data_IF_492034143896
#
_entry.id   IF_492034143896
#
_cell.length_a   1.000
_cell.length_b   1.000
_cell.length_c   1.000
_cell.angle_alpha   90.00
_cell.angle_beta   90.00
_cell.angle_gamma   90.00
#
_symmetry.space_group_name_H-M   'P 1'
#
loop_
_entity.id
_entity.type
_entity.pdbx_description
1 polymer ?
#
# COMPACT_ATOMS: atom_id res chain seq x y z
N UNK A 1 -10.12 -19.01 -13.61
CA UNK A 1 -9.11 -18.20 -13.29
C UNK A 1 -9.16 -17.71 -12.13
N UNK A 2 -7.92 -17.45 -11.45
CA UNK A 2 -7.33 -17.30 -10.48
C UNK A 2 -8.47 -16.34 -9.62
N UNK A 3 -8.71 -16.37 -8.74
CA UNK A 3 -9.41 -15.09 -7.96
C UNK A 3 -8.67 -13.69 -7.84
N UNK A 4 -7.53 -14.17 -7.64
CA UNK A 4 -6.33 -13.29 -6.99
C UNK A 4 -6.12 -12.52 -8.74
N UNK A 5 -5.95 -13.07 -9.68
CA UNK A 5 -5.79 -13.33 -11.10
C UNK A 5 -6.52 -11.96 -11.40
N UNK A 6 -7.73 -12.57 -10.71
CA UNK A 6 -9.28 -11.37 -11.11
C UNK A 6 -9.19 -9.88 -10.45
N UNK A 7 -8.62 -9.87 -9.55
CA UNK A 7 -8.38 -8.81 -8.14
C UNK A 7 -7.81 -7.98 -8.85
N UNK A 8 -6.27 -8.32 -9.08
CA UNK A 8 -5.47 -7.68 -9.67
C UNK A 8 -5.84 -7.14 -10.78
N UNK A 9 -6.03 -7.76 -12.12
CA UNK A 9 -6.26 -7.64 -13.29
C UNK A 9 -7.18 -5.77 -13.08
N UNK A 10 -8.58 -6.49 -12.51
CA UNK A 10 -9.43 -5.50 -11.94
C UNK A 10 -9.00 -4.17 -11.26
N UNK A 11 -7.83 -4.25 -10.25
CA UNK A 11 -7.37 -3.15 -9.51
C UNK A 11 -6.70 -2.55 -10.80
N UNK A 12 -5.54 -2.98 -11.48
CA UNK A 12 -4.86 -2.38 -12.20
C UNK A 12 -5.43 -1.72 -13.69
N UNK A 13 -6.74 -2.46 -14.05
CA UNK A 13 -6.97 -1.75 -15.12
C UNK A 13 -7.82 -0.12 -15.19
N UNK A 14 -8.52 -0.34 -13.47
CA UNK A 14 -9.09 0.80 -12.54
C UNK A 14 -8.35 1.92 -11.93
N UNK A 15 -6.70 1.32 -11.44
CA UNK A 15 -5.98 2.65 -11.62
C UNK A 15 -4.64 2.75 -12.81
N UNK A 16 -4.75 2.50 -13.67
CA UNK A 16 -3.82 3.05 -15.01
C UNK A 16 -4.94 3.47 -16.31
N UNK A 17 -6.16 3.01 -15.96
CA UNK A 17 -7.44 3.09 -17.23
C UNK A 17 -6.70 4.02 -18.20
N UNK A 18 -5.94 5.16 -18.11
CA UNK A 18 -5.48 6.14 -19.11
C UNK A 18 -4.23 5.86 -19.21
N UNK A 19 -3.36 5.01 -18.39
CA UNK A 19 -1.95 4.27 -19.15
C UNK A 19 -2.24 2.92 -19.49
N UNK A 20 -3.19 2.13 -19.64
CA UNK A 20 -2.73 0.68 -19.13
C UNK A 20 -2.21 0.01 -20.71
N UNK A 21 -1.69 0.94 -21.74
CA UNK A 21 -1.11 0.55 -22.76
C UNK A 21 0.35 0.17 -22.40
N UNK A 22 0.65 1.23 -21.58
CA UNK A 22 2.47 0.40 -20.90
C UNK A 22 2.30 -0.36 -20.62
N UNK A 23 1.44 -1.02 -19.65
CA UNK A 23 1.46 -2.12 -18.75
C UNK A 23 1.01 -3.18 -19.98
N UNK A 24 0.45 -3.07 -21.42
CA UNK A 24 0.00 -4.16 -22.20
C UNK A 24 1.61 -4.34 -23.15
N UNK A 25 1.83 -3.08 -23.21
CA UNK A 25 3.16 -2.93 -23.65
C UNK A 25 4.58 -3.43 -23.05
N UNK A 26 4.55 -4.08 -21.91
CA UNK A 26 5.72 -4.29 -21.02
C UNK A 26 6.77 -2.90 -20.90
N UNK A 27 6.16 -1.99 -21.05
CA UNK A 27 7.18 -0.98 -20.83
C UNK A 27 7.84 -0.67 -19.72
N UNK A 28 8.43 -1.47 -19.00
CA UNK A 28 8.98 -1.98 -17.40
C UNK A 28 9.62 -0.45 -16.80
N UNK A 29 10.35 -0.06 -17.25
CA UNK A 29 10.82 1.32 -17.28
C UNK A 29 9.85 2.60 -16.55
N UNK A 30 9.25 2.95 -17.81
CA UNK A 30 7.64 3.72 -17.59
C UNK A 30 7.19 3.00 -16.67
N UNK A 31 6.64 1.97 -16.62
CA UNK A 31 6.00 1.07 -15.11
C UNK A 31 6.17 1.62 -13.94
N UNK A 32 7.62 1.08 -14.10
CA UNK A 32 8.52 1.69 -12.34
C UNK A 32 8.23 2.78 -12.08
N UNK A 33 8.24 3.87 -13.06
CA UNK A 33 8.68 5.19 -13.13
C UNK A 33 6.86 5.41 -12.58
N UNK A 34 5.79 5.23 -13.34
CA UNK A 34 4.52 5.25 -13.29
C UNK A 34 4.13 4.64 -12.14
N UNK A 35 4.51 3.64 -11.42
CA UNK A 35 4.51 3.10 -10.51
C UNK A 35 4.40 4.33 -9.18
N UNK A 36 6.01 4.33 -8.61
CA UNK A 36 6.77 4.75 -7.84
C UNK A 36 6.69 6.74 -7.50
N UNK A 37 6.74 6.95 -8.73
CA UNK A 37 6.55 8.56 -8.84
C UNK A 37 5.46 9.64 -9.04
N UNK A 38 4.12 8.43 -9.18
CA UNK A 38 2.79 8.61 -9.42
C UNK A 38 1.89 8.22 -8.59
N UNK A 39 1.78 6.89 -8.77
CA UNK A 39 0.63 6.00 -7.99
C UNK A 39 0.88 6.02 -6.97
N UNK A 40 2.08 5.25 -6.20
CA UNK A 40 2.22 5.16 -5.34
C UNK A 40 2.63 6.57 -4.22
N UNK A 41 3.18 7.60 -4.71
CA UNK A 41 3.57 8.55 -4.10
C UNK A 41 2.20 9.31 -3.90
N UNK A 42 1.75 9.28 -5.47
CA UNK A 42 0.46 10.25 -4.53
C UNK A 42 -0.97 10.15 -3.92
N UNK A 43 -0.44 7.99 -4.12
CA UNK A 43 -1.72 7.26 -2.61
C UNK A 43 -1.68 7.70 -1.68
N UNK A 44 0.00 8.14 -1.38
CA UNK A 44 0.58 8.23 0.06
C UNK A 44 0.33 9.88 0.76
N UNK A 45 0.52 10.75 -0.46
CA UNK A 45 0.88 12.04 -0.08
C UNK A 45 -0.42 12.82 -0.18
N UNK A 46 -1.91 12.05 -0.21
CA UNK A 46 -3.13 12.45 -0.31
C UNK A 46 -3.25 13.08 1.19
N UNK A 47 -3.31 15.04 1.00
CA UNK A 47 -3.27 15.28 2.09
C UNK A 47 -2.20 16.52 2.45
N UNK A 48 -1.34 16.20 1.70
CA UNK A 48 -0.27 17.21 1.93
C UNK A 48 0.02 18.03 1.11
N UNK A 49 -0.93 17.56 -0.10
CA UNK A 49 -1.00 19.08 -1.14
C UNK A 49 -1.05 20.54 -1.00
N UNK A 50 -1.51 20.56 0.26
CA UNK A 50 -1.52 21.76 0.88
C UNK A 50 -0.34 22.37 1.42
N UNK A 51 0.47 21.84 1.61
CA UNK A 51 2.08 22.36 1.90
C UNK A 51 2.89 22.33 0.50
N UNK A 52 3.07 23.47 -0.19
CA UNK A 52 3.52 23.01 -1.75
C UNK A 52 4.89 22.84 -1.93
N UNK A 53 5.80 23.41 -1.10
CA UNK A 53 7.54 23.69 -1.53
C UNK A 53 8.02 22.64 -0.62
N UNK A 54 8.27 22.86 -0.08
CA UNK A 54 9.36 21.67 0.85
C UNK A 54 9.01 20.06 0.64
N UNK A 55 7.51 19.54 0.05
CA UNK A 55 7.58 18.38 -0.39
C UNK A 55 7.48 17.80 -1.51
N UNK A 56 7.66 18.37 -2.56
CA UNK A 56 7.98 18.30 -3.84
C UNK A 56 9.83 18.41 -4.12
N UNK A 57 10.47 18.52 -3.39
CA UNK A 57 11.87 18.88 -3.57
C UNK A 57 12.65 17.68 -2.77
N UNK A 58 11.54 17.11 -1.91
CA UNK A 58 11.82 15.31 -1.19
C UNK A 58 11.66 14.61 -2.11
N UNK A 59 10.58 14.25 -3.19
CA UNK A 59 9.69 13.58 -3.55
C UNK A 59 10.98 12.41 -4.42
N UNK A 60 11.50 13.35 -5.12
CA UNK A 60 12.89 12.37 -6.13
C UNK A 60 13.60 11.76 -5.16
N UNK A 61 14.25 11.84 -3.81
CA UNK A 61 14.97 11.37 -3.22
C UNK A 61 14.37 10.42 -2.16
N UNK A 62 12.79 10.38 -2.31
CA UNK A 62 12.11 9.15 -1.73
C UNK A 62 11.76 8.39 -2.74
N UNK A 63 11.64 8.87 -4.04
CA UNK A 63 11.49 7.82 -5.16
C UNK A 63 12.20 6.76 -5.23
N UNK A 64 13.47 7.45 -5.09
CA UNK A 64 15.61 7.24 -5.32
C UNK A 64 15.15 6.00 -4.44
N UNK A 65 14.76 6.35 -3.11
CA UNK A 65 15.34 5.48 -1.71
C UNK A 65 14.33 4.18 -2.23
N UNK A 66 12.76 3.99 -2.29
CA UNK A 66 11.94 3.25 -2.49
C UNK A 66 12.53 2.27 -4.22
N UNK A 67 12.62 2.91 -5.06
CA UNK A 67 13.27 2.20 -6.35
C UNK A 67 14.52 1.08 -5.80
N UNK A 68 15.58 1.82 -5.21
CA UNK A 68 16.70 0.89 -5.17
C UNK A 68 16.58 0.11 -4.01
N UNK A 69 15.86 0.34 -2.53
CA UNK A 69 15.42 -0.74 -1.90
C UNK A 69 14.18 -2.01 -2.80
N UNK A 70 13.66 -1.75 -3.35
CA UNK A 70 12.82 -2.72 -4.16
C UNK A 70 13.38 -3.88 -5.03
N UNK A 71 14.83 -2.58 -5.70
CA UNK A 71 15.98 -3.68 -6.98
C UNK A 71 16.62 -4.27 -5.58
N UNK A 72 16.82 -3.95 -4.29
CA UNK A 72 17.60 -5.11 -3.20
C UNK A 72 16.74 -5.94 -2.79
N UNK A 73 15.63 -6.02 -2.89
CA UNK A 73 14.49 -7.19 -2.15
C UNK A 73 15.17 -8.57 -2.45
N UNK A 74 15.37 -8.76 -3.79
CA UNK A 74 16.19 -10.04 -4.25
C UNK A 74 17.14 -10.72 -3.42
N UNK A 75 17.97 -10.03 -2.33
CA UNK A 75 18.68 -10.13 -1.18
C UNK A 75 18.43 -10.54 0.04
N UNK A 76 17.04 -10.73 0.34
CA UNK A 76 16.61 -10.40 1.68
C UNK A 76 15.42 -11.28 1.82
N UNK A 77 15.82 -12.46 2.75
CA UNK A 77 14.98 -13.61 3.24
C UNK A 77 13.98 -13.42 4.51
N UNK A 78 13.74 -11.96 5.04
CA UNK A 78 12.45 -11.21 5.66
C UNK A 78 12.31 -9.62 5.48
N UNK A 79 11.28 -9.98 4.94
CA UNK A 79 10.34 -8.66 4.46
C UNK A 79 10.15 -8.03 5.57
N UNK A 80 9.96 -8.83 6.95
CA UNK A 80 9.62 -7.94 7.37
C UNK A 80 10.86 -6.61 8.43
N UNK A 81 11.87 -7.29 8.03
CA UNK A 81 12.97 -6.79 8.59
C UNK A 81 13.41 -5.60 6.91
N UNK A 82 13.25 -5.78 6.23
CA UNK A 82 13.31 -5.35 5.00
C UNK A 82 12.32 -3.62 4.97
N UNK A 83 11.33 -4.26 5.35
CA UNK A 83 10.33 -3.12 5.24
C UNK A 83 10.55 -2.21 6.55
N UNK A 84 11.43 -2.65 7.30
CA UNK A 84 11.35 -1.66 8.65
C UNK A 84 12.52 -0.75 8.47
N UNK A 85 13.93 -1.58 7.58
CA UNK A 85 15.09 -0.47 7.44
C UNK A 85 14.67 0.64 6.28
N UNK A 86 13.73 0.21 5.17
CA UNK A 86 13.33 1.18 4.53
C UNK A 86 12.55 1.87 5.09
N UNK A 87 11.67 1.59 5.52
CA UNK A 87 10.84 3.28 6.48
C UNK A 87 11.71 3.79 7.23
N UNK A 88 12.54 3.07 7.83
CA UNK A 88 13.62 3.83 8.81
C UNK A 88 14.22 4.91 7.72
N UNK A 89 14.68 4.55 6.47
CA UNK A 89 15.23 5.66 5.43
C UNK A 89 14.13 6.87 5.18
N UNK A 90 13.11 6.30 5.07
CA UNK A 90 12.02 7.26 4.38
C UNK A 90 11.84 8.26 5.33
N UNK A 91 11.57 7.92 6.68
CA UNK A 91 11.40 8.62 7.81
C UNK A 91 11.98 10.19 7.85
N UNK A 92 13.15 10.00 7.62
CA UNK A 92 14.28 11.29 7.37
C UNK A 92 13.31 12.09 6.66
N UNK A 93 12.84 11.75 5.33
CA UNK A 93 12.19 12.81 4.44
C UNK A 93 10.85 13.00 4.57
N UNK A 94 9.76 12.19 5.27
CA UNK A 94 8.62 12.36 5.35
C UNK A 94 8.25 11.47 7.01
N UNK A 95 6.83 11.62 6.69
CA UNK A 95 6.50 10.92 8.60
C UNK A 95 6.17 9.71 8.51
N UNK A 96 6.24 8.65 9.17
CA UNK A 96 6.18 7.07 9.56
C UNK A 96 4.94 6.85 8.42
N UNK A 97 3.68 7.54 8.89
CA UNK A 97 2.23 7.09 8.31
C UNK A 97 3.15 7.51 6.77
N UNK A 98 3.21 8.27 5.92
CA UNK A 98 3.65 8.49 4.80
C UNK A 98 4.57 7.41 4.28
N UNK A 99 5.38 7.48 4.70
CA UNK A 99 6.84 6.08 4.39
C UNK A 99 6.30 4.74 4.48
N UNK A 100 5.17 4.60 5.39
CA UNK A 100 4.72 2.93 5.05
C UNK A 100 3.87 2.76 3.87
N UNK A 101 3.00 4.00 4.35
CA UNK A 101 2.14 4.09 2.69
C UNK A 101 2.52 3.87 1.69
N UNK A 102 3.34 4.86 1.34
CA UNK A 102 4.11 4.75 -0.05
C UNK A 102 4.95 3.36 -0.64
N UNK A 103 5.64 2.60 0.26
CA UNK A 103 6.41 1.57 0.46
C UNK A 103 5.46 0.00 -0.03
N UNK A 104 4.21 0.41 1.19
CA UNK A 104 3.23 -0.68 0.87
C UNK A 104 2.44 -0.67 -0.05
N UNK A 105 2.22 0.57 -0.92
CA UNK A 105 1.37 0.84 -2.18
C UNK A 105 2.11 0.02 -3.50
N UNK A 106 3.54 0.77 -3.05
CA UNK A 106 4.46 0.83 -4.44
C UNK A 106 4.66 -1.13 -4.11
N UNK A 107 4.69 -2.21 -3.36
CA UNK A 107 4.55 -3.19 -3.13
C UNK A 107 3.26 -3.55 -3.72
N UNK A 108 2.47 -3.54 -3.57
CA UNK A 108 0.41 -3.80 -3.90
C UNK A 108 0.89 -3.87 -5.35
N UNK A 109 1.12 -2.11 -5.92
CA UNK A 109 1.18 -2.41 -7.50
C UNK A 109 2.20 -3.33 -8.00
N UNK A 110 3.57 -3.45 -7.56
CA UNK A 110 4.29 -4.31 -8.26
C UNK A 110 3.57 -5.57 -8.24
N UNK A 111 3.23 -6.10 -7.20
CA UNK A 111 2.89 -7.53 -6.91
C UNK A 111 1.63 -7.55 -8.23
N UNK A 112 0.85 -6.86 -7.97
CA UNK A 112 -0.53 -6.78 -9.22
C UNK A 112 -0.07 -6.91 -10.56
N UNK A 113 0.88 -6.16 -10.79
CA UNK A 113 1.47 -6.10 -12.32
C UNK A 113 1.82 -7.86 -12.81
N UNK A 114 2.18 -7.78 -11.35
CA UNK A 114 2.91 -9.09 -11.53
C UNK A 114 2.13 -10.31 -11.67
N UNK A 115 0.81 -10.62 -10.94
CA UNK A 115 0.06 -11.26 -10.31
C UNK A 115 -1.22 -11.57 -11.95
N UNK A 116 -1.46 -10.15 -11.91
CA UNK A 116 -2.45 -9.79 -12.88
C UNK A 116 -1.80 -9.78 -14.83
N UNK A 117 -0.68 -9.14 -14.55
CA UNK A 117 -0.43 -9.73 -16.23
C UNK A 117 1.10 -10.22 -16.26
N UNK A 118 1.07 -10.57 -15.38
CA UNK A 118 2.45 -11.85 -15.87
C UNK A 118 3.86 -10.51 -16.36
N UNK A 119 4.00 -9.35 -15.49
CA UNK A 119 4.70 -8.61 -15.62
C UNK A 119 5.56 -8.19 -14.13
N UNK A 120 6.88 -8.92 -14.37
CA UNK A 120 7.48 -8.68 -13.41
C UNK A 120 8.82 -7.53 -13.80
N UNK A 121 8.76 -6.49 -12.89
CA UNK A 121 9.54 -5.14 -13.24
C UNK A 121 10.52 -5.09 -12.35
N UNK A 122 11.12 -6.02 -12.12
CA UNK A 122 12.46 -5.96 -10.87
C UNK A 122 13.15 -7.59 -11.54
N UNK A 123 14.20 -7.22 -11.92
CA UNK A 123 15.10 -8.60 -12.33
C UNK A 123 15.81 -9.55 -10.77
N UNK A 124 15.25 -10.63 -11.00
CA UNK A 124 15.55 -11.65 -10.05
C UNK A 124 14.70 -11.41 -8.47
N UNK A 125 13.84 -10.82 -8.90
CA UNK A 125 12.11 -10.47 -7.96
C UNK A 125 11.33 -11.20 -8.30
N UNK A 126 10.77 -11.99 -7.55
CA UNK A 126 9.07 -12.07 -7.48
C UNK A 126 8.61 -11.80 -6.39
N UNK A 127 7.49 -10.77 -6.67
CA UNK A 127 6.87 -10.54 -5.20
C UNK A 127 5.97 -11.23 -5.08
N UNK A 128 5.44 -12.83 -5.98
CA UNK A 128 4.74 -13.80 -5.20
C UNK A 128 5.58 -14.30 -3.70
N UNK A 129 6.99 -14.60 -3.93
CA UNK A 129 7.53 -15.05 -2.79
C UNK A 129 7.51 -14.70 -1.39
N UNK A 130 6.72 -13.10 -1.68
CA UNK A 130 6.73 -12.44 -0.02
C UNK A 130 5.33 -12.10 0.17
N UNK A 131 4.23 -12.65 -0.79
CA UNK A 131 2.63 -12.51 -0.93
C UNK A 131 1.66 -13.01 0.76
N UNK A 132 2.22 -13.85 1.09
CA UNK A 132 1.62 -13.48 2.88
C UNK A 132 2.90 -13.21 3.85
N UNK A 133 3.54 -11.83 3.66
CA UNK A 133 4.43 -11.34 4.26
C UNK A 133 4.18 -9.72 4.13
N UNK A 134 3.50 -9.17 3.40
CA UNK A 134 3.38 -7.89 3.14
C UNK A 134 2.64 -7.25 4.11
N UNK A 135 2.65 -5.93 4.36
CA UNK A 135 2.18 -5.30 4.87
C UNK A 135 0.66 -4.92 4.01
N UNK A 136 -0.26 -3.65 5.07
CA UNK A 136 -2.32 -3.62 4.54
C UNK A 136 -1.01 -2.43 4.47
N UNK A 137 -0.97 -1.59 3.21
CA UNK A 137 -1.35 0.04 3.01
C UNK A 137 -2.55 0.37 3.80
N UNK A 138 -2.10 0.92 4.81
CA UNK A 138 -3.15 1.66 6.28
C UNK A 138 -3.34 3.20 5.46
N UNK A 139 -4.53 3.27 5.74
CA UNK A 139 -5.08 4.46 5.27
C UNK A 139 -6.22 4.65 5.92
N UNK A 140 -7.08 6.32 5.75
CA UNK A 140 -7.76 6.38 7.03
C UNK A 140 -9.29 5.60 6.28
N UNK A 141 -9.13 5.17 5.49
CA UNK A 141 -10.77 4.20 5.60
C UNK A 141 -10.78 3.21 5.59
N UNK A 142 -9.08 2.53 5.21
CA UNK A 142 -8.81 0.72 6.10
C UNK A 142 -8.83 1.07 7.60
N UNK A 143 -8.68 2.08 8.10
CA UNK A 143 -8.38 1.92 9.47
C UNK A 143 -9.13 2.17 10.05
N UNK A 144 -10.26 3.47 9.46
CA UNK A 144 -11.94 3.30 10.03
C UNK A 144 -13.17 2.37 9.70
N UNK A 145 -12.52 1.36 9.05
CA UNK A 145 -13.08 -0.06 8.53
C UNK A 145 -12.90 -1.28 9.66
N UNK A 146 -11.44 -1.24 9.90
CA UNK A 146 -11.19 -2.22 10.85
C UNK A 146 -11.39 -1.60 12.31
N UNK A 147 -11.17 -0.54 12.75
CA UNK A 147 -12.24 0.29 13.81
C UNK A 147 -13.72 -0.03 13.97
N UNK A 148 -14.68 0.24 13.29
CA UNK A 148 -15.78 -0.55 12.59
C UNK A 148 -15.97 -2.20 12.72
N UNK A 149 -15.32 -2.47 12.42
CA UNK A 149 -15.25 -3.96 12.36
C UNK A 149 -14.22 -4.61 13.50
N UNK A 150 -13.98 -3.95 14.52
CA UNK A 150 -13.25 -4.57 15.57
C UNK A 150 -14.39 -4.63 16.48
N UNK A 151 -13.94 -5.86 17.91
CA UNK A 151 -15.02 -5.80 18.86
C UNK A 151 -14.10 -5.25 19.96
N UNK A 152 -14.56 -5.13 21.15
CA UNK A 152 -13.82 -4.66 22.20
C UNK A 152 -12.28 -5.67 22.86
N UNK A 153 -12.78 -6.49 22.52
CA UNK A 153 -11.18 -7.70 22.73
C UNK A 153 -10.22 -7.43 21.78
N UNK A 154 -10.77 -6.52 20.82
CA UNK A 154 -9.52 -6.23 19.85
C UNK A 154 -8.30 -5.21 20.19
N UNK A 155 -8.66 -4.21 21.48
CA UNK A 155 -8.34 -3.61 21.89
C UNK A 155 -8.05 -2.28 21.47
N UNK A 156 -8.99 -1.90 20.09
CA UNK A 156 -8.99 -0.54 19.42
C UNK A 156 -10.02 0.70 20.19
N UNK A 157 -10.79 0.42 21.12
CA UNK A 157 -11.39 1.65 21.72
C UNK A 157 -10.45 3.12 22.16
N UNK A 158 -9.37 3.05 22.73
CA UNK A 158 -8.72 3.94 22.84
C UNK A 158 -7.76 4.75 21.69
N UNK A 159 -7.77 3.33 20.59
CA UNK A 159 -6.91 4.08 19.83
C UNK A 159 -7.71 4.73 18.16
N UNK A 160 -8.69 4.38 18.44
CA UNK A 160 -9.90 5.17 17.50
C UNK A 160 -9.97 6.21 17.41
N UNK A 161 -9.69 7.04 18.79
CA UNK A 161 -9.68 8.68 18.61
C UNK A 161 -8.06 8.79 18.79
N UNK A 162 -6.89 8.40 18.96
CA UNK A 162 -5.70 8.57 18.85
C UNK A 162 -5.25 8.84 16.91
N UNK A 163 -6.08 8.07 16.45
CA UNK A 163 -5.91 7.84 14.72
C UNK A 163 -6.50 8.97 13.70
N UNK A 164 -6.38 9.87 14.20
CA UNK A 164 -7.39 10.76 13.83
C UNK A 164 -7.43 10.78 12.29
N UNK A 165 -5.86 10.81 11.77
CA UNK A 165 -5.60 10.64 10.47
C UNK A 165 -3.99 10.05 10.54
N UNK A 166 -4.23 8.99 9.66
CA UNK A 166 -3.16 8.06 9.49
C UNK A 166 -1.48 8.55 9.28
N UNK A 167 -1.57 9.90 8.30
CA UNK A 167 -0.55 10.22 7.70
C UNK A 167 0.38 11.07 9.47
N UNK A 168 -0.32 11.14 10.70
CA UNK A 168 0.32 11.87 11.63
C UNK A 168 0.83 10.65 12.30
N UNK A 169 0.31 8.99 12.23
CA UNK A 169 1.10 8.04 13.20
C UNK A 169 2.39 8.37 12.91
N UNK A 170 3.46 8.68 14.13
CA UNK A 170 4.76 8.55 14.75
C UNK A 170 5.37 7.64 15.12
N UNK A 171 4.77 6.80 16.15
CA UNK A 171 4.76 5.62 16.82
C UNK A 171 4.71 4.39 15.65
N UNK A 172 6.40 3.77 16.33
CA UNK A 172 6.91 2.65 15.18
C UNK A 172 6.51 1.31 15.80
N UNK A 173 6.23 1.10 17.37
CA UNK A 173 6.16 0.56 17.48
C UNK A 173 4.50 0.36 17.62
N UNK A 174 3.17 1.01 18.11
CA UNK A 174 2.33 1.30 17.53
C UNK A 174 1.84 0.43 16.05
N UNK A 175 2.91 0.95 15.36
CA UNK A 175 2.67 0.48 13.64
C UNK A 175 2.87 -1.30 14.10
N UNK A 176 3.95 -1.59 13.86
CA UNK A 176 4.41 -2.82 13.93
C UNK A 176 4.00 -4.09 14.69
N UNK A 177 3.76 -3.44 15.83
CA UNK A 177 3.85 -4.48 16.97
C UNK A 177 2.29 -4.66 17.28
N UNK A 178 1.69 -3.82 16.77
CA UNK A 178 -0.26 -3.11 17.18
C UNK A 178 -1.27 -3.19 15.89
N UNK A 179 -0.80 -2.41 14.96
CA UNK A 179 -1.84 -2.24 13.65
C UNK A 179 -1.38 -3.26 12.56
N UNK A 180 -0.98 -3.43 11.93
CA UNK A 180 -0.48 -4.57 11.22
C UNK A 180 -0.70 -5.89 11.97
N UNK A 181 -0.21 -6.42 12.91
CA UNK A 181 -0.70 -7.69 13.01
C UNK A 181 -2.31 -7.92 13.37
N UNK A 182 -2.85 -6.85 14.03
CA UNK A 182 -4.71 -7.06 14.22
C UNK A 182 -5.19 -6.67 12.89
N UNK A 183 -4.85 -5.43 11.95
CA UNK A 183 -5.50 -5.74 10.50
C UNK A 183 -5.41 -7.16 9.98
N UNK A 184 -3.79 -7.46 9.38
CA UNK A 184 -3.59 -9.12 8.79
C UNK A 184 -4.28 -10.27 9.28
N UNK A 185 -4.80 -10.12 10.82
CA UNK A 185 -5.58 -11.44 11.64
C UNK A 185 -6.79 -11.01 11.20
N UNK A 186 -7.66 -9.90 11.38
CA UNK A 186 -8.95 -9.83 11.03
C UNK A 186 -9.24 -9.82 9.44
N UNK A 187 -8.25 -9.53 9.02
CA UNK A 187 -8.84 -9.61 6.97
C UNK A 187 -8.75 -11.22 6.95
N UNK A 188 -7.46 -11.54 7.43
CA UNK A 188 -8.01 -12.99 7.12
C UNK A 188 -8.60 -14.18 8.24
N UNK A 189 -9.20 -13.82 9.21
CA UNK A 189 -10.82 -14.27 9.62
C UNK A 189 -11.89 -13.75 8.51
N UNK A 190 -11.94 -12.98 7.91
CA UNK A 190 -12.67 -12.76 7.00
C UNK A 190 -12.81 -13.42 5.77
N UNK A 191 -11.66 -13.20 5.42
CA UNK A 191 -10.94 -14.08 4.28
C UNK A 191 -9.53 -15.07 4.18
N UNK A 192 -9.88 -16.21 4.52
CA UNK A 192 -8.48 -16.47 5.18
C UNK A 192 -7.33 -17.21 3.99
N UNK A 193 -8.12 -17.25 3.00
CA UNK A 193 -7.45 -18.07 1.29
C UNK A 193 -6.86 -17.31 0.84
N UNK A 194 -7.24 -16.14 1.12
CA UNK A 194 -6.90 -14.93 0.17
C UNK A 194 -5.77 -14.01 0.62
N UNK A 195 -3.97 -13.89 -0.40
CA UNK A 195 -3.37 -13.08 -0.05
C UNK A 195 -3.84 -11.50 0.44
N UNK A 196 -3.31 -10.82 1.71
CA UNK A 196 -3.65 -9.77 2.59
C UNK A 196 -3.95 -8.27 1.40
N UNK A 197 -3.42 -8.70 0.82
CA UNK A 197 -3.26 -7.13 -0.36
C UNK A 197 -4.92 -7.46 -1.36
N UNK A 198 -5.01 -8.50 -1.94
CA UNK A 198 -6.69 -9.17 -2.51
C UNK A 198 -7.14 -8.66 -1.22
N UNK A 199 -7.42 -9.01 -0.20
CA UNK A 199 -8.58 -8.73 1.12
C UNK A 199 -8.65 -6.82 0.98
N UNK A 200 -7.44 -6.82 1.61
CA UNK A 200 -7.53 -5.07 1.56
C UNK A 200 -8.18 -4.07 0.35
N UNK A 201 -7.90 -5.02 -1.33
CA UNK A 201 -8.41 -4.42 -2.27
C UNK A 201 -9.99 -4.55 -2.68
N UNK A 202 -10.54 -5.49 -2.05
CA UNK A 202 -11.68 -5.56 -1.89
C UNK A 202 -12.61 -4.95 -1.07
N UNK A 203 -11.83 -5.22 0.31
CA UNK A 203 -12.63 -3.84 1.25
C UNK A 203 -12.44 -2.74 0.73
N UNK A 204 -11.39 -1.91 -0.07
CA UNK A 204 -11.41 -0.75 -0.63
C UNK A 204 -12.15 -0.60 -1.66
N UNK A 205 -12.48 -1.15 -2.75
CA UNK A 205 -13.52 -1.05 -3.72
C UNK A 205 -15.13 -0.98 -3.08
N UNK A 206 -15.29 -1.93 -2.10
CA UNK A 206 -16.58 -1.47 -1.31
C UNK A 206 -16.67 -0.74 -0.67
N UNK A 207 -15.86 0.52 0.06
CA UNK A 207 -15.74 1.41 0.68
C UNK A 207 -15.95 2.70 -0.79
N UNK A 208 -15.60 2.55 -1.59
CA UNK A 208 -15.03 3.62 -2.89
C UNK A 208 -16.32 3.46 -3.33
N UNK A 209 -16.80 2.11 -3.73
CA UNK A 209 -18.74 2.18 -4.32
C UNK A 209 -19.67 2.35 -2.82
N UNK A 210 -19.23 2.39 -2.07
CA UNK A 210 -20.40 2.89 -1.33
C UNK A 210 -20.48 4.21 -1.04
N UNK A 211 -19.45 5.03 -1.36
CA UNK A 211 -19.20 6.58 -1.47
C UNK A 211 -19.92 6.90 -2.55
N UNK A 212 -19.24 6.45 -3.40
CA UNK A 212 -20.30 6.94 -4.84
C UNK A 212 -22.07 6.51 -4.96
N UNK A 213 -22.14 5.45 -4.35
CA UNK A 213 -23.73 5.28 -4.06
C UNK A 213 -24.14 6.38 -2.86
N UNK A 214 -23.35 7.28 -2.18
CA UNK A 214 -24.19 8.05 -1.37
C UNK A 214 -24.03 9.39 -1.69
N UNK A 215 -23.66 10.14 -2.76
CA UNK A 215 -23.59 11.13 -3.18
C UNK A 215 -22.83 12.41 -1.96
N UNK A 216 -21.97 11.86 -1.80
CA UNK A 216 -21.73 13.20 -0.39
C UNK A 216 -21.16 14.25 -1.37
N UNK A 217 -22.88 15.08 -1.74
CA UNK A 217 -22.84 16.64 -1.86
C UNK A 217 -21.84 17.75 -0.86
N UNK A 218 -20.84 17.76 -1.19
CA UNK A 218 -19.78 18.75 -0.56
C UNK A 218 -19.84 20.12 -0.97
#
# INVERSE_FOLDING_TARGET
>A
MDKRIKIAKSFIDDEFKTKIELVKNKKVSEIIDLVIKEKAFDGAAIGRRRQKETFADRKDVMCQIVEEQLKALNRIEDFEKWHKETVEELIKHTTLGVAQKFINLSVKYFYFLEIGYDLECFENVSFKDFENSFHVPIDSYILKWFIFNSNAADGFDDYGNKIVAWSNLSDKDTYYDFLQPKIKTKMKTVKPKLPILCIETIIWSNIKALKDAIEWDF
#
